data_IF_155833951722
#
_entry.id   IF_155833951722
#
_cell.length_a   1.000
_cell.length_b   1.000
_cell.length_c   1.000
_cell.angle_alpha   90.00
_cell.angle_beta   90.00
_cell.angle_gamma   90.00
#
_symmetry.space_group_name_H-M   'P 1'
#
loop_
_entity.id
_entity.type
_entity.pdbx_description
1 polymer ?
#
# COMPACT_ATOMS: atom_id res chain seq x y z
N UNK A 1 -5.10 20.40 -14.16
CA UNK A 1 -4.34 20.13 -15.05
C UNK A 1 -2.90 19.71 -14.54
N UNK A 2 -2.09 18.37 -14.50
CA UNK A 2 -0.93 18.39 -13.41
C UNK A 2 -0.09 17.75 -14.73
N UNK A 3 0.73 18.87 -15.15
CA UNK A 3 1.57 18.44 -16.05
C UNK A 3 2.88 17.90 -16.12
N UNK A 4 3.00 16.94 -14.75
CA UNK A 4 4.25 16.05 -14.54
C UNK A 4 3.72 14.76 -14.84
N UNK A 5 2.22 14.54 -15.00
CA UNK A 5 1.81 12.91 -15.57
C UNK A 5 2.65 13.10 -16.98
N UNK A 6 2.34 13.82 -17.83
CA UNK A 6 2.45 14.04 -19.12
C UNK A 6 4.12 13.82 -19.90
N UNK A 7 4.59 14.06 -18.76
CA UNK A 7 6.13 14.30 -18.97
C UNK A 7 6.64 12.05 -18.81
N UNK A 8 6.36 11.88 -18.07
CA UNK A 8 6.37 10.58 -17.78
C UNK A 8 5.79 9.04 -18.38
N UNK A 9 4.55 9.84 -19.45
CA UNK A 9 4.11 8.94 -20.28
C UNK A 9 4.51 9.69 -22.13
N UNK A 10 5.48 9.95 -22.41
CA UNK A 10 6.15 10.78 -23.18
C UNK A 10 6.62 9.02 -24.21
N UNK A 11 5.95 8.80 -25.24
CA UNK A 11 6.67 7.62 -26.05
C UNK A 11 8.37 7.44 -26.29
N UNK A 12 8.88 6.61 -25.44
CA UNK A 12 10.37 6.07 -26.01
C UNK A 12 10.27 4.46 -27.14
N UNK A 13 11.47 4.94 -27.43
CA UNK A 13 11.71 3.89 -28.76
C UNK A 13 12.04 2.39 -27.70
N UNK A 14 10.75 1.37 -28.30
CA UNK A 14 11.48 0.03 -27.41
C UNK A 14 11.95 -0.94 -28.81
N UNK A 15 13.17 -1.05 -28.15
CA UNK A 15 14.10 -2.07 -29.34
C UNK A 15 13.53 -3.54 -29.32
N UNK A 16 12.96 -3.91 -28.31
CA UNK A 16 12.22 -5.23 -28.70
C UNK A 16 10.91 -5.08 -29.50
N UNK A 17 10.06 -4.14 -29.03
CA UNK A 17 8.88 -4.18 -29.89
C UNK A 17 8.88 -3.44 -31.63
N UNK A 18 10.51 -2.87 -31.51
CA UNK A 18 10.70 -2.46 -32.95
C UNK A 18 9.82 -0.96 -33.19
N UNK A 19 9.04 -0.24 -31.88
CA UNK A 19 8.42 1.11 -32.14
C UNK A 19 8.43 2.02 -30.87
N UNK A 20 7.91 3.17 -31.21
CA UNK A 20 7.98 3.82 -29.99
C UNK A 20 6.62 4.00 -29.12
N UNK A 21 6.62 3.20 -27.95
CA UNK A 21 5.49 3.24 -27.10
C UNK A 21 5.77 3.90 -25.44
N UNK A 22 4.59 3.97 -25.57
CA UNK A 22 4.39 4.63 -23.34
C UNK A 22 4.30 4.02 -22.85
N UNK A 23 4.08 4.62 -21.43
CA UNK A 23 4.13 3.43 -20.63
C UNK A 23 2.68 2.61 -20.72
N UNK A 24 1.41 3.74 -20.96
CA UNK A 24 -0.14 3.54 -21.10
C UNK A 24 -0.34 2.02 -21.81
N UNK A 25 0.48 2.82 -23.39
CA UNK A 25 0.43 1.35 -24.30
C UNK A 25 1.12 0.18 -24.56
N UNK A 26 2.20 -0.07 -23.44
CA UNK A 26 2.91 -0.99 -22.99
C UNK A 26 2.27 -1.57 -21.32
N UNK A 27 1.25 -0.97 -20.97
CA UNK A 27 -0.17 -1.27 -20.36
C UNK A 27 -0.57 -2.59 -20.96
N UNK A 28 -1.56 -1.91 -22.14
CA UNK A 28 -2.33 -2.44 -22.76
C UNK A 28 -2.20 -3.88 -23.28
N UNK A 29 -0.68 -3.30 -24.21
CA UNK A 29 0.01 -5.03 -24.81
C UNK A 29 0.18 -6.05 -23.55
N UNK A 30 0.38 -5.85 -22.12
CA UNK A 30 0.69 -6.45 -21.09
C UNK A 30 -0.76 -7.38 -20.51
N UNK A 31 -1.97 -6.31 -20.77
CA UNK A 31 -3.12 -6.57 -20.19
C UNK A 31 -3.67 -7.77 -21.77
N UNK A 32 -3.32 -7.29 -22.54
CA UNK A 32 -3.79 -8.26 -24.28
C UNK A 32 -3.07 -9.87 -24.03
N UNK A 33 -1.77 -10.22 -23.12
CA UNK A 33 -1.28 -11.57 -23.08
C UNK A 33 -2.40 -12.43 -22.71
N UNK A 34 -2.72 -11.55 -21.45
CA UNK A 34 -4.00 -12.66 -20.62
C UNK A 34 -5.34 -12.29 -20.63
N UNK A 35 -6.14 -12.57 -20.20
CA UNK A 35 -7.88 -12.53 -19.55
C UNK A 35 -7.92 -12.34 -18.51
N UNK A 36 -7.55 -13.32 -17.97
CA UNK A 36 -7.22 -13.48 -16.04
C UNK A 36 -6.28 -12.00 -15.56
N UNK A 37 -5.46 -12.16 -15.90
CA UNK A 37 -4.33 -10.88 -15.85
C UNK A 37 -4.65 -9.73 -16.00
N UNK A 38 -5.74 -9.36 -17.41
CA UNK A 38 -6.42 -8.31 -17.57
C UNK A 38 -7.36 -7.59 -16.32
N UNK A 39 -8.03 -9.32 -16.26
CA UNK A 39 -9.26 -8.84 -15.32
C UNK A 39 -8.83 -8.83 -13.57
N UNK A 40 -7.79 -9.56 -13.49
CA UNK A 40 -6.76 -9.15 -12.45
C UNK A 40 -6.35 -7.74 -12.00
N UNK A 41 -5.58 -7.21 -12.75
CA UNK A 41 -4.83 -5.82 -12.82
C UNK A 41 -6.44 -4.59 -12.37
N UNK A 42 -7.55 -4.87 -13.46
CA UNK A 42 -9.23 -3.67 -13.11
C UNK A 42 -9.41 -4.09 -11.75
N UNK A 43 -9.71 -5.27 -11.25
CA UNK A 43 -9.73 -5.63 -9.87
C UNK A 43 -9.14 -5.05 -8.80
N UNK A 44 -7.89 -5.21 -8.86
CA UNK A 44 -6.82 -4.50 -8.06
C UNK A 44 -6.77 -2.78 -8.34
N UNK A 45 -7.31 -2.30 -9.22
CA UNK A 45 -7.23 -1.25 -9.74
C UNK A 45 -8.07 -0.23 -8.91
N UNK A 46 -9.59 -1.15 -8.87
CA UNK A 46 -10.88 -0.50 -8.01
C UNK A 46 -9.78 -0.39 -6.44
N UNK A 47 -9.69 -1.06 -6.09
CA UNK A 47 -9.24 -1.23 -4.20
C UNK A 47 -7.62 0.02 -4.27
N UNK A 48 -7.19 0.18 -5.18
CA UNK A 48 -6.22 1.60 -5.48
C UNK A 48 -7.30 3.03 -5.29
N UNK A 49 -7.82 2.79 -6.12
CA UNK A 49 -8.91 3.81 -6.05
C UNK A 49 -9.93 4.33 -5.09
N UNK A 50 -10.16 3.32 -4.08
CA UNK A 50 -11.33 2.93 -2.62
C UNK A 50 -9.88 3.84 -1.74
N UNK A 51 -8.37 3.31 -2.04
CA UNK A 51 -7.86 3.75 -1.09
C UNK A 51 -7.17 5.10 -0.91
N UNK A 52 -7.65 6.05 -2.45
CA UNK A 52 -7.39 7.13 -2.50
C UNK A 52 -8.79 8.25 -2.25
N UNK A 53 -9.77 7.24 -1.76
CA UNK A 53 -11.04 8.22 -1.47
C UNK A 53 -11.07 8.32 0.09
N UNK A 54 -11.18 9.63 0.12
CA UNK A 54 -12.00 10.05 1.65
C UNK A 54 -13.50 10.00 1.91
N UNK A 55 -14.20 8.74 2.36
CA UNK A 55 -15.63 9.30 2.71
C UNK A 55 -15.57 8.77 4.23
N UNK A 56 -16.80 8.84 4.61
CA UNK A 56 -17.58 8.55 5.65
C UNK A 56 -16.86 6.95 6.27
N UNK A 57 -17.07 6.99 7.44
CA UNK A 57 -16.88 5.08 7.98
C UNK A 57 -17.84 4.24 7.18
N UNK A 58 -19.22 4.67 7.33
CA UNK A 58 -20.04 3.74 6.63
C UNK A 58 -20.15 3.70 5.49
N UNK A 59 -19.69 4.56 4.56
CA UNK A 59 -19.49 5.10 3.26
C UNK A 59 -18.38 3.83 2.87
N UNK A 60 -17.44 4.03 3.59
CA UNK A 60 -16.20 3.38 3.58
C UNK A 60 -16.13 1.62 3.53
N UNK A 61 -16.85 1.93 4.51
CA UNK A 61 -17.39 -0.12 4.99
C UNK A 61 -18.41 -0.82 3.68
N UNK A 62 -19.02 0.49 3.47
CA UNK A 62 -19.67 -0.59 2.31
C UNK A 62 -19.10 -0.33 0.95
N UNK A 63 -18.20 0.34 0.56
CA UNK A 63 -17.60 0.64 -0.32
C UNK A 63 -16.31 -0.72 -0.58
N UNK A 64 -15.85 -1.24 0.50
CA UNK A 64 -14.83 -2.01 1.03
C UNK A 64 -15.66 -3.34 0.97
N UNK A 65 -16.78 -3.43 1.17
CA UNK A 65 -17.44 -5.04 1.43
C UNK A 65 -18.15 -5.17 0.14
N UNK A 66 -18.08 -4.28 -1.03
CA UNK A 66 -18.46 -4.60 -2.62
C UNK A 66 -16.88 -5.21 -2.93
N UNK A 67 -15.78 -4.39 -2.89
CA UNK A 67 -14.72 -5.01 -3.56
C UNK A 67 -14.27 -6.32 -2.89
N UNK A 68 -15.05 -6.52 -1.74
CA UNK A 68 -14.61 -8.35 -1.40
C UNK A 68 -15.39 -9.32 -1.65
N UNK A 69 -16.89 -8.49 -2.32
CA UNK A 69 -17.65 -9.63 -2.75
C UNK A 69 -17.20 -9.82 -3.88
N UNK A 70 -16.64 -8.45 -5.31
CA UNK A 70 -16.49 -8.62 -6.20
C UNK A 70 -14.88 -9.41 -6.30
N UNK A 71 -14.05 -9.30 -5.60
CA UNK A 71 -12.97 -10.35 -5.29
C UNK A 71 -13.04 -12.08 -4.96
N UNK A 72 -14.12 -12.23 -4.44
CA UNK A 72 -15.20 -13.59 -4.26
C UNK A 72 -15.05 -13.96 -5.18
N UNK A 73 -16.38 -13.12 -6.26
CA UNK A 73 -16.86 -13.50 -7.45
C UNK A 73 -15.87 -13.70 -8.16
N UNK A 74 -14.22 -12.97 -8.64
CA UNK A 74 -13.74 -13.25 -9.65
C UNK A 74 -13.20 -14.26 -9.88
N UNK A 75 -13.31 -15.44 -9.92
CA UNK A 75 -12.51 -16.70 -9.86
C UNK A 75 -11.28 -16.48 -9.76
N UNK A 76 -10.74 -15.73 -9.49
CA UNK A 76 -9.09 -15.54 -9.38
C UNK A 76 -8.59 -16.05 -7.55
N UNK A 77 -7.70 -17.46 -7.96
CA UNK A 77 -7.40 -17.80 -6.22
C UNK A 77 -6.74 -16.59 -5.24
N UNK A 78 -5.59 -15.70 -5.71
CA UNK A 78 -5.39 -15.01 -5.03
C UNK A 78 -5.70 -13.84 -4.67
N UNK A 79 -7.12 -13.48 -5.33
CA UNK A 79 -7.80 -12.04 -5.00
C UNK A 79 -9.09 -12.80 -3.80
N UNK A 80 -9.64 -14.27 -4.08
CA UNK A 80 -10.20 -14.58 -3.11
C UNK A 80 -9.23 -15.16 -1.52
N UNK A 81 -8.29 -15.45 -1.98
CA UNK A 81 -7.23 -15.18 -0.99
C UNK A 81 -6.98 -14.07 0.10
N UNK A 82 -6.74 -12.42 -0.64
CA UNK A 82 -6.85 -11.38 -0.63
C UNK A 82 -8.15 -10.90 0.21
N UNK A 83 -9.11 -10.92 -0.09
CA UNK A 83 -10.30 -10.91 0.24
C UNK A 83 -10.76 -11.16 1.59
N UNK A 84 -10.65 -12.56 2.15
CA UNK A 84 -10.54 -13.04 3.36
C UNK A 84 -9.76 -12.33 4.09
N UNK A 85 -8.60 -11.38 3.82
CA UNK A 85 -7.80 -10.61 4.79
C UNK A 85 -8.50 -9.91 4.22
N UNK A 86 -9.07 -9.09 3.74
CA UNK A 86 -9.58 -7.40 3.86
C UNK A 86 -10.51 -7.42 4.41
N UNK A 87 -11.36 -8.78 4.54
CA UNK A 87 -12.88 -8.94 5.11
C UNK A 87 -12.63 -9.34 6.85
N UNK A 88 -11.88 -9.63 7.15
CA UNK A 88 -11.24 -10.07 8.35
C UNK A 88 -10.58 -8.70 9.18
N UNK A 89 -10.28 -7.84 8.17
CA UNK A 89 -9.15 -6.20 9.24
C UNK A 89 -10.51 -5.47 8.84
N UNK A 90 -11.33 -5.72 8.20
CA UNK A 90 -12.48 -4.55 7.84
C UNK A 90 -12.86 -3.43 8.28
N UNK A 91 -12.81 -3.38 9.75
CA UNK A 91 -13.20 -2.51 10.69
C UNK A 91 -11.90 -1.30 10.62
N UNK A 92 -10.31 -2.05 10.98
CA UNK A 92 -9.17 -1.67 10.87
C UNK A 92 -9.22 -0.57 10.04
N UNK A 93 -8.83 -1.29 8.67
CA UNK A 93 -8.77 -0.68 7.54
C UNK A 93 -9.70 0.47 7.18
N UNK A 94 -11.01 0.47 7.26
CA UNK A 94 -12.04 1.93 7.37
C UNK A 94 -11.61 2.99 8.79
N UNK A 95 -11.41 2.39 9.55
CA UNK A 95 -10.60 3.19 10.53
C UNK A 95 -9.20 4.10 10.59
N UNK A 96 -8.29 3.17 9.52
CA UNK A 96 -7.44 3.75 9.05
C UNK A 96 -7.37 5.20 8.14
N UNK A 97 -9.04 5.37 7.65
CA UNK A 97 -8.86 6.32 6.77
C UNK A 97 -9.02 7.58 7.80
N UNK A 98 -9.96 7.02 8.95
CA UNK A 98 -10.16 8.54 9.69
C UNK A 98 -9.14 9.78 9.86
N UNK A 99 -9.40 11.10 9.49
CA UNK A 99 -8.51 11.97 9.81
C UNK A 99 -8.33 12.70 10.74
N UNK A 100 -7.04 12.31 11.71
CA UNK A 100 -6.57 13.35 12.94
C UNK A 100 -6.42 14.44 12.47
N UNK A 101 -6.46 15.81 13.10
CA UNK A 101 -5.93 17.27 12.61
C UNK A 101 -5.88 16.68 11.33
N UNK A 102 -7.16 16.92 10.34
CA UNK A 102 -6.94 16.85 9.23
C UNK A 102 -5.56 16.20 8.11
N UNK A 103 -5.44 15.10 8.92
CA UNK A 103 -4.63 14.24 8.09
C UNK A 103 -4.41 12.93 8.92
N UNK A 104 -4.42 12.09 7.79
CA UNK A 104 -4.26 10.54 7.98
C UNK A 104 -3.24 10.10 9.06
N UNK A 105 -3.34 9.14 9.72
CA UNK A 105 -2.46 8.38 10.26
C UNK A 105 -1.43 7.58 9.71
N UNK A 106 -0.25 8.06 9.27
CA UNK A 106 0.59 7.23 8.58
C UNK A 106 1.24 6.23 9.32
N UNK A 107 1.93 5.10 8.41
CA UNK A 107 2.79 4.46 9.47
C UNK A 107 4.16 4.31 8.55
N UNK A 108 4.47 5.55 8.51
CA UNK A 108 5.94 6.08 8.39
C UNK A 108 6.59 6.07 9.52
N UNK A 109 6.37 6.63 10.65
CA UNK A 109 6.65 6.85 11.85
C UNK A 109 6.76 5.61 12.38
N UNK A 110 6.18 4.49 12.49
CA UNK A 110 6.26 3.18 13.19
C UNK A 110 7.19 2.11 11.75
N UNK A 111 7.35 2.75 11.01
CA UNK A 111 8.44 2.12 9.78
C UNK A 111 9.39 2.72 10.05
N UNK A 112 9.96 3.98 10.38
CA UNK A 112 11.06 4.36 10.38
C UNK A 112 11.81 3.93 12.37
N UNK A 113 10.55 4.17 13.28
CA UNK A 113 10.97 3.61 14.46
C UNK A 113 11.49 1.76 14.61
N UNK A 114 10.70 0.73 13.69
CA UNK A 114 11.38 -0.20 13.52
C UNK A 114 12.60 -0.48 12.25
N UNK A 115 12.77 0.35 11.65
CA UNK A 115 14.24 0.73 11.26
C UNK A 115 15.15 0.44 11.98
N UNK A 116 14.98 1.91 12.93
CA UNK A 116 15.98 2.11 13.79
C UNK A 116 16.09 1.17 15.01
N UNK A 117 15.03 0.40 15.39
CA UNK A 117 15.76 -0.75 16.20
C UNK A 117 16.21 -1.86 15.40
N UNK A 118 15.65 -2.37 14.11
CA UNK A 118 16.43 -3.49 13.45
C UNK A 118 18.32 -3.02 13.47
N UNK A 119 18.38 -1.36 13.46
CA UNK A 119 19.66 -1.46 13.43
C UNK A 119 20.51 -1.53 14.64
N UNK A 120 19.60 -1.13 15.67
CA UNK A 120 20.01 -1.29 16.87
C UNK A 120 20.62 -3.02 16.90
N UNK A 121 19.46 -3.58 16.50
CA UNK A 121 19.99 -5.04 16.76
C UNK A 121 21.10 -5.69 16.19
N UNK A 122 20.78 -4.94 14.84
CA UNK A 122 22.18 -5.93 13.91
C UNK A 122 23.61 -5.40 14.96
N UNK A 123 23.76 -3.89 14.63
CA UNK A 123 24.94 -3.40 14.79
C UNK A 123 25.27 -4.15 16.58
N UNK A 124 24.22 -4.57 17.32
CA UNK A 124 25.10 -4.95 18.75
C UNK A 124 25.01 -6.32 18.69
N UNK A 125 25.13 -7.42 17.41
CA UNK A 125 25.49 -8.27 17.30
C UNK A 125 24.50 -9.71 18.13
N UNK A 126 23.45 -9.03 18.61
CA UNK A 126 22.72 -9.37 19.30
C UNK A 126 22.24 -9.27 20.73
N UNK A 127 21.21 -9.43 21.43
CA UNK A 127 21.23 -8.74 22.84
C UNK A 127 20.92 -9.98 23.64
N UNK A 128 21.21 -10.57 24.43
CA UNK A 128 21.20 -11.48 25.62
C UNK A 128 20.26 -11.41 26.39
N UNK A 129 19.68 -10.12 26.78
CA UNK A 129 19.21 -9.58 27.95
C UNK A 129 18.04 -9.00 27.39
N UNK A 130 16.56 -8.72 27.54
CA UNK A 130 15.49 -8.14 27.18
C UNK A 130 15.37 -7.02 28.29
N UNK A 131 15.55 -6.96 28.91
CA UNK A 131 15.91 -5.72 29.70
C UNK A 131 16.75 -4.48 29.40
N UNK A 132 17.96 -5.02 28.89
CA UNK A 132 18.72 -4.25 28.39
C UNK A 132 18.10 -3.54 27.00
N UNK A 133 17.75 -4.75 26.23
CA UNK A 133 17.61 -4.78 25.06
C UNK A 133 16.25 -3.08 24.85
N UNK A 134 15.66 -3.63 25.95
CA UNK A 134 14.30 -2.71 25.86
C UNK A 134 14.46 -1.28 26.19
N UNK A 135 15.18 -1.05 27.68
CA UNK A 135 16.05 -0.03 27.73
C UNK A 135 16.63 0.80 26.69
N UNK A 136 17.50 0.43 25.76
CA UNK A 136 18.26 0.63 25.00
C UNK A 136 17.43 1.26 23.83
N UNK A 137 16.38 0.35 23.28
CA UNK A 137 15.77 0.59 22.31
C UNK A 137 15.01 2.01 22.45
N UNK A 138 14.09 1.82 23.82
CA UNK A 138 13.49 2.98 24.16
C UNK A 138 14.66 4.23 24.34
N UNK A 139 15.19 4.10 24.48
CA UNK A 139 16.31 4.99 25.26
C UNK A 139 16.50 5.84 23.23
N UNK A 140 16.43 5.11 22.58
CA UNK A 140 17.47 5.96 21.49
C UNK A 140 16.15 6.08 20.45
N UNK A 141 14.74 5.80 20.41
CA UNK A 141 13.18 5.96 19.99
C UNK A 141 12.91 7.51 20.87
N UNK A 142 12.99 7.43 22.03
CA UNK A 142 12.68 8.57 22.43
C UNK A 142 13.75 9.64 23.07
N UNK A 143 14.80 9.66 21.95
CA UNK A 143 15.74 10.93 22.22
C UNK A 143 14.86 11.92 21.56
N UNK A 144 14.24 12.83 20.94
CA UNK A 144 13.37 13.70 20.56
C UNK A 144 12.32 14.39 19.82
N UNK A 145 11.45 12.87 19.74
CA UNK A 145 10.23 13.14 18.73
C UNK A 145 8.76 12.15 19.34
N UNK A 146 8.42 13.13 20.35
CA UNK A 146 6.77 12.56 20.74
C UNK A 146 5.82 14.45 20.33
N UNK A 147 6.63 15.15 19.76
CA UNK A 147 5.75 16.50 19.37
C UNK A 147 5.37 15.30 17.90
N UNK A 148 4.00 15.27 17.91
CA UNK A 148 3.12 14.97 17.19
C UNK A 148 3.26 16.43 16.08
N UNK A 149 3.89 16.17 15.09
CA UNK A 149 4.16 17.19 13.84
C UNK A 149 3.44 16.81 12.62
#
# INVERSE_FOLDING_TARGET
MNDKSDFHNRPQYNRKLKRYINKAQLLEKILEIDPILEKAYHLVDIYFNFNNTFLPFEEKMDDLMSIISEYQQSNIPELKQFSRTLYNWRVEICHSFILIDYRRISNAFTEASNGTIKDIMRNAKGMHSFTRARNRMMYVVNQDTWTLR
#
